data_IF_029317056141
#
_entry.id   IF_029317056141
#
_cell.length_a   1.000
_cell.length_b   1.000
_cell.length_c   1.000
_cell.angle_alpha   90.00
_cell.angle_beta   90.00
_cell.angle_gamma   90.00
#
_symmetry.space_group_name_H-M   'P 1'
#
loop_
_entity.id
_entity.type
_entity.pdbx_description
1 polymer ?
#
# COMPACT_ATOMS: atom_id res chain seq x y z
N UNK A 1 -11.85 -22.09 -5.26
CA UNK A 1 -11.84 -20.78 -4.95
C UNK A 1 -11.01 -19.78 -6.20
N UNK A 2 -10.57 -19.81 -7.13
CA UNK A 2 -9.99 -19.19 -8.14
C UNK A 2 -11.41 -18.24 -9.06
N UNK A 3 -12.27 -19.06 -9.42
CA UNK A 3 -13.91 -18.60 -9.70
C UNK A 3 -14.09 -17.39 -9.17
N UNK A 4 -14.22 -17.39 -7.93
CA UNK A 4 -14.26 -16.71 -6.45
C UNK A 4 -13.51 -15.13 -6.82
N UNK A 5 -12.34 -15.44 -6.73
CA UNK A 5 -11.48 -14.28 -6.88
C UNK A 5 -11.43 -13.17 -7.69
N UNK A 6 -11.61 -14.24 -9.07
CA UNK A 6 -12.07 -14.11 -10.45
C UNK A 6 -13.04 -12.64 -10.77
N UNK A 7 -14.47 -13.51 -10.14
CA UNK A 7 -15.37 -12.66 -10.17
C UNK A 7 -15.61 -11.07 -9.38
N UNK A 8 -14.47 -11.30 -8.00
CA UNK A 8 -14.20 -10.24 -7.25
C UNK A 8 -13.47 -9.56 -6.83
N UNK A 9 -12.50 -9.92 -8.37
CA UNK A 9 -11.04 -9.38 -7.80
C UNK A 9 -10.78 -7.69 -7.62
N UNK A 10 -11.57 -7.16 -7.84
CA UNK A 10 -11.51 -5.55 -6.66
C UNK A 10 -11.67 -5.63 -5.92
N UNK A 11 -12.62 -6.02 -5.10
CA UNK A 11 -12.72 -6.24 -3.77
C UNK A 11 -11.78 -6.97 -2.95
N UNK A 12 -11.11 -7.79 -3.54
CA UNK A 12 -9.76 -8.82 -2.66
C UNK A 12 -9.00 -7.79 -3.02
N UNK A 13 -8.49 -7.27 -4.15
CA UNK A 13 -7.74 -6.02 -4.23
C UNK A 13 -7.72 -5.31 -2.94
N UNK A 14 -8.81 -4.74 -2.86
CA UNK A 14 -8.99 -3.17 -1.53
C UNK A 14 -9.01 -4.27 -0.64
N UNK A 15 -9.11 -4.96 -0.17
CA UNK A 15 -8.70 -5.89 1.24
C UNK A 15 -7.65 -6.31 1.55
N UNK A 16 -6.37 -6.77 0.56
CA UNK A 16 -5.32 -6.89 0.65
C UNK A 16 -4.61 -5.51 0.46
N UNK A 17 -5.35 -4.87 0.06
CA UNK A 17 -4.31 -2.92 0.08
C UNK A 17 -4.82 -2.94 1.22
N UNK A 18 -5.77 -2.93 1.90
CA UNK A 18 -6.25 -2.43 3.65
C UNK A 18 -5.41 -2.99 4.48
N UNK A 19 -5.23 -4.69 4.21
CA UNK A 19 -4.41 -5.05 5.44
C UNK A 19 -3.17 -4.53 5.29
N UNK A 20 -2.01 -5.00 4.10
CA UNK A 20 -0.82 -4.13 3.94
C UNK A 20 -0.80 -2.58 4.22
N UNK A 21 -1.75 -1.44 4.11
CA UNK A 21 -1.65 -0.49 4.55
C UNK A 21 -1.63 -0.01 5.60
N UNK A 22 -2.52 -1.60 6.39
CA UNK A 22 -2.34 -1.22 8.32
C UNK A 22 -1.34 -1.70 8.69
N UNK A 23 -0.92 -2.56 7.80
CA UNK A 23 0.85 -2.69 8.39
C UNK A 23 1.58 -1.77 8.78
N UNK A 24 1.66 -1.13 7.25
CA UNK A 24 2.67 -0.01 7.50
C UNK A 24 2.43 1.13 8.60
N UNK A 25 1.01 1.15 8.80
CA UNK A 25 0.53 2.25 10.12
C UNK A 25 0.67 2.03 11.48
N UNK A 26 0.73 -0.04 11.27
CA UNK A 26 1.43 -0.26 12.60
C UNK A 26 2.74 -0.09 13.21
N UNK A 27 3.62 -0.68 12.04
CA UNK A 27 5.08 -0.07 12.39
C UNK A 27 5.61 0.78 12.22
N UNK A 28 4.98 2.44 11.39
CA UNK A 28 5.14 3.20 11.52
C UNK A 28 6.53 3.54 11.47
N UNK A 29 6.88 3.19 10.13
CA UNK A 29 8.25 3.16 9.37
C UNK A 29 9.03 4.49 9.44
N UNK A 30 10.49 5.04 9.76
CA UNK A 30 10.94 6.32 10.27
C UNK A 30 11.35 6.84 9.04
N UNK A 31 10.86 6.31 7.79
CA UNK A 31 11.19 7.40 6.26
C UNK A 31 9.64 7.54 5.93
N UNK A 32 8.49 7.41 6.54
CA UNK A 32 6.67 7.89 6.52
C UNK A 32 6.31 8.41 7.82
N UNK A 33 6.83 8.38 8.78
CA UNK A 33 6.31 8.38 10.33
C UNK A 33 7.69 9.47 10.91
N UNK A 34 7.25 10.51 12.19
CA UNK A 34 8.02 11.34 12.97
C UNK A 34 7.96 10.36 13.95
N UNK A 35 9.31 10.63 15.09
CA UNK A 35 9.72 9.57 16.02
C UNK A 35 8.13 9.91 17.15
N UNK A 36 7.36 10.66 16.72
CA UNK A 36 6.29 11.33 17.75
C UNK A 36 5.37 10.55 17.12
N UNK A 37 5.14 10.04 16.24
CA UNK A 37 4.24 8.82 15.67
C UNK A 37 3.48 9.71 14.59
N UNK A 38 3.24 11.19 14.28
CA UNK A 38 2.66 12.02 13.29
C UNK A 38 3.27 11.37 11.79
N UNK A 39 2.52 11.85 10.45
CA UNK A 39 3.12 12.08 8.61
C UNK A 39 4.54 12.95 9.31
N UNK A 40 4.94 12.35 8.20
CA UNK A 40 6.54 13.66 7.78
C UNK A 40 6.02 14.08 6.58
N UNK A 41 5.90 15.53 6.88
CA UNK A 41 5.85 16.29 5.60
C UNK A 41 6.48 15.81 4.72
N UNK A 42 5.70 16.16 3.46
CA UNK A 42 6.77 15.93 1.92
C UNK A 42 7.27 17.19 1.70
N UNK A 43 8.10 17.30 1.23
CA UNK A 43 9.19 18.39 0.33
C UNK A 43 10.28 18.06 0.43
N UNK A 44 11.34 18.83 -0.36
CA UNK A 44 12.98 19.01 -0.60
C UNK A 44 13.56 20.33 0.10
N UNK A 45 14.32 20.06 0.75
CA UNK A 45 15.64 20.94 1.63
C UNK A 45 15.77 20.85 2.87
N UNK A 46 15.08 20.46 3.84
CA UNK A 46 14.86 20.55 5.44
C UNK A 46 15.12 18.75 5.73
N UNK A 47 15.83 19.01 7.47
CA UNK A 47 16.02 17.86 7.46
C UNK A 47 14.94 17.13 8.21
N UNK A 48 13.86 17.28 8.36
CA UNK A 48 12.86 16.86 8.85
C UNK A 48 11.86 16.31 7.53
N UNK A 49 12.01 16.32 6.75
CA UNK A 49 11.02 16.17 5.43
C UNK A 49 11.25 14.83 4.79
N UNK A 50 10.41 14.28 4.17
CA UNK A 50 9.92 12.98 3.39
C UNK A 50 9.98 13.22 2.26
N UNK A 51 11.09 12.79 1.45
CA UNK A 51 11.09 12.51 0.09
C UNK A 51 9.56 12.06 -0.58
N UNK A 52 8.82 10.84 0.19
CA UNK A 52 7.99 9.97 -0.20
C UNK A 52 7.08 10.43 0.27
N UNK A 53 5.66 10.90 -0.27
CA UNK A 53 4.57 11.25 0.39
C UNK A 53 3.20 10.02 0.79
N UNK A 54 2.97 10.11 1.57
CA UNK A 54 2.22 8.96 2.47
C UNK A 54 0.91 8.54 1.08
N UNK A 55 0.52 9.36 0.64
CA UNK A 55 -0.71 9.49 -0.80
C UNK A 55 0.34 8.46 -1.78
N UNK A 56 1.96 8.58 -1.89
CA UNK A 56 2.44 8.06 -2.63
C UNK A 56 2.61 6.35 -2.60
N UNK A 57 2.98 6.61 -1.26
CA UNK A 57 2.67 4.88 -0.83
C UNK A 57 1.73 4.26 -1.44
N UNK A 58 0.59 4.84 -0.68
CA UNK A 58 -0.94 4.56 -0.61
C UNK A 58 -1.79 4.12 -2.22
N UNK A 59 -0.91 5.04 -3.21
CA UNK A 59 -1.22 4.48 -4.45
C UNK A 59 -0.17 3.23 -5.36
N UNK A 60 0.93 3.25 -4.33
CA UNK A 60 1.92 2.60 -5.13
C UNK A 60 0.81 1.18 -4.99
N UNK A 61 1.03 1.05 -3.01
CA UNK A 61 0.10 -0.12 -2.93
C UNK A 61 -1.04 -0.79 -3.23
N UNK A 62 -1.52 0.04 -3.86
CA UNK A 62 -3.12 -0.31 -4.27
C UNK A 62 -2.98 -0.85 -5.49
N UNK A 63 -1.64 -0.15 -6.22
CA UNK A 63 -1.55 -1.00 -8.30
C UNK A 63 -0.93 -2.13 -7.42
N UNK A 64 -0.10 -2.62 -6.71
CA UNK A 64 0.37 -3.79 -6.60
C UNK A 64 -0.30 -4.55 -6.15
N UNK A 65 -1.48 -4.32 -4.97
CA UNK A 65 -2.61 -5.26 -4.53
C UNK A 65 -3.66 -6.22 -5.75
N UNK A 66 -3.48 -4.74 -6.48
CA UNK A 66 -4.34 -5.09 -7.81
C UNK A 66 -3.91 -6.37 -8.74
N UNK A 67 -2.54 -6.20 -8.97
CA UNK A 67 -1.51 -6.77 -9.92
C UNK A 67 -1.59 -7.80 -8.98
N UNK A 68 -1.14 -8.40 -8.18
CA UNK A 68 -1.25 -9.41 -7.22
C UNK A 68 -2.15 -10.03 -6.95
N UNK A 69 -3.40 -9.84 -7.32
CA UNK A 69 -4.80 -10.77 -7.12
C UNK A 69 -5.14 -10.81 -8.90
N UNK A 70 -4.19 -10.16 -9.82
CA UNK A 70 -4.63 -10.48 -11.12
C UNK A 70 -3.47 -11.31 -11.25
N UNK A 71 -2.24 -11.49 -11.03
CA UNK A 71 -1.45 -12.30 -11.51
C UNK A 71 -1.48 -13.78 -10.64
N UNK A 72 -2.27 -14.24 -9.48
CA UNK A 72 -2.98 -15.27 -9.27
C UNK A 72 -4.00 -15.63 -9.87
N UNK A 73 -5.06 -14.85 -10.56
CA UNK A 73 -5.70 -15.38 -11.05
C UNK A 73 -5.10 -15.90 -12.30
N UNK A 74 -4.14 -14.93 -13.06
CA UNK A 74 -3.83 -15.39 -14.44
C UNK A 74 -3.01 -16.87 -14.22
N UNK A 75 -1.92 -17.15 -13.12
CA UNK A 75 -1.09 -18.02 -13.16
C UNK A 75 -1.43 -19.42 -13.34
N UNK A 76 -2.86 -19.63 -13.07
CA UNK A 76 -3.38 -21.15 -13.42
C UNK A 76 -4.07 -21.26 -14.60
N UNK A 77 -3.83 -20.59 -15.95
CA UNK A 77 -4.23 -20.47 -17.39
C UNK A 77 -3.38 -21.56 -18.03
#
# INVERSE_FOLDING_TARGET
MKAFVNTHKANIAILLFLALFSVVHITKPTILYTEEGGFRQFGVGYRHKTVIPIWGVAIVLAIFSYLAVLVYVRSDM
#
